data_IF_818584489151
#
_entry.id   IF_818584489151
#
_cell.length_a   1.000
_cell.length_b   1.000
_cell.length_c   1.000
_cell.angle_alpha   90.00
_cell.angle_beta   90.00
_cell.angle_gamma   90.00
#
_symmetry.space_group_name_H-M   'P 1'
#
loop_
_entity.id
_entity.type
_entity.pdbx_description
1 polymer ?
#
# COMPACT_ATOMS: atom_id res chain seq x y z
N UNK A 1 49.53 -14.40 25.55
CA UNK A 1 49.48 -15.62 26.78
C UNK A 1 47.92 -15.60 26.57
N UNK A 2 46.52 -14.66 26.42
CA UNK A 2 45.45 -14.95 26.71
C UNK A 2 44.96 -15.93 25.81
N UNK A 3 45.46 -15.54 24.13
CA UNK A 3 44.85 -16.33 23.05
C UNK A 3 44.90 -17.28 22.73
N UNK A 4 46.51 -17.91 23.51
CA UNK A 4 46.57 -19.87 23.63
C UNK A 4 46.19 -20.11 24.64
N UNK A 5 45.43 -19.75 25.79
CA UNK A 5 44.49 -20.48 26.38
C UNK A 5 43.15 -20.17 25.98
N UNK A 6 42.77 -19.14 25.54
CA UNK A 6 41.00 -19.40 25.01
C UNK A 6 41.77 -20.44 23.95
N UNK A 7 42.17 -20.78 23.15
CA UNK A 7 42.57 -21.72 21.98
C UNK A 7 42.81 -22.89 22.25
N UNK A 8 43.19 -23.13 23.65
CA UNK A 8 43.09 -24.46 24.29
C UNK A 8 42.08 -24.98 25.42
N UNK A 9 41.35 -23.96 25.57
CA UNK A 9 39.95 -23.83 26.48
C UNK A 9 39.15 -24.33 24.96
N UNK A 10 38.69 -23.47 24.38
CA UNK A 10 38.08 -23.58 23.17
C UNK A 10 38.13 -25.04 22.46
N UNK A 11 39.36 -25.40 21.92
CA UNK A 11 39.70 -26.75 21.42
C UNK A 11 39.32 -27.81 22.37
N UNK A 12 39.80 -28.03 23.51
CA UNK A 12 39.00 -29.02 24.42
C UNK A 12 37.41 -29.06 24.54
N UNK A 13 36.59 -27.50 24.70
CA UNK A 13 35.50 -27.66 25.23
C UNK A 13 34.64 -28.61 24.33
N UNK A 14 35.06 -27.94 22.28
CA UNK A 14 34.79 -28.36 21.04
C UNK A 14 35.02 -29.91 21.13
N UNK A 15 36.09 -30.17 21.53
CA UNK A 15 36.15 -31.78 21.44
C UNK A 15 35.25 -32.49 22.07
N UNK A 16 34.88 -32.11 23.77
CA UNK A 16 34.32 -33.11 24.55
C UNK A 16 32.83 -32.50 24.06
N UNK A 17 32.36 -31.75 23.26
CA UNK A 17 31.19 -31.77 22.72
C UNK A 17 30.87 -32.31 21.88
N UNK A 18 32.15 -32.41 21.03
CA UNK A 18 31.76 -33.76 19.65
C UNK A 18 31.85 -34.77 20.23
N UNK A 19 32.41 -35.27 20.89
CA UNK A 19 32.20 -36.33 21.59
C UNK A 19 30.63 -36.77 22.31
N UNK A 20 30.74 -36.02 23.14
CA UNK A 20 29.29 -36.17 23.41
C UNK A 20 27.82 -36.24 22.42
N UNK A 21 27.90 -34.85 21.05
CA UNK A 21 27.44 -35.09 20.21
C UNK A 21 27.66 -36.90 18.94
N UNK A 22 28.32 -36.95 19.17
CA UNK A 22 29.02 -38.25 18.64
C UNK A 22 28.71 -39.91 19.05
N UNK A 23 28.32 -39.45 20.70
CA UNK A 23 27.73 -40.82 21.28
C UNK A 23 26.01 -40.68 21.40
N UNK A 24 25.32 -39.55 20.61
CA UNK A 24 24.19 -39.49 20.75
C UNK A 24 23.79 -38.58 19.74
N UNK A 25 23.82 -39.33 18.52
CA UNK A 25 23.41 -38.98 17.06
C UNK A 25 22.14 -38.54 16.65
N UNK A 26 21.42 -39.75 17.24
CA UNK A 26 19.85 -39.42 16.89
C UNK A 26 19.32 -38.47 17.28
N UNK A 27 19.28 -37.76 18.82
CA UNK A 27 19.10 -36.69 19.20
C UNK A 27 19.41 -35.47 19.18
N UNK A 28 20.76 -35.49 18.47
CA UNK A 28 21.34 -34.16 17.88
C UNK A 28 20.82 -34.08 16.22
N UNK A 29 20.22 -34.64 16.00
CA UNK A 29 19.63 -34.84 14.85
C UNK A 29 18.23 -34.65 14.61
N UNK A 30 17.39 -35.00 15.63
CA UNK A 30 16.04 -34.98 15.77
C UNK A 30 15.62 -33.70 16.50
N UNK A 31 16.56 -33.39 16.89
CA UNK A 31 16.24 -31.81 18.06
C UNK A 31 16.25 -30.22 16.84
N UNK A 32 17.12 -30.50 16.25
CA UNK A 32 16.97 -29.32 15.23
C UNK A 32 15.87 -29.62 14.24
N UNK A 33 15.69 -30.84 13.91
CA UNK A 33 14.01 -31.03 12.58
C UNK A 33 13.12 -30.75 13.37
N UNK A 34 13.10 -30.93 14.95
CA UNK A 34 11.47 -30.47 15.62
C UNK A 34 11.74 -29.14 15.96
N UNK A 35 12.68 -28.57 16.21
CA UNK A 35 12.70 -26.63 16.37
C UNK A 35 12.36 -26.44 14.58
N UNK A 36 13.03 -26.54 13.80
CA UNK A 36 12.69 -26.36 12.69
C UNK A 36 10.74 -26.62 12.49
N UNK A 37 10.55 -27.47 12.23
CA UNK A 37 8.96 -27.63 12.48
C UNK A 37 8.21 -27.03 13.33
N UNK A 38 8.59 -26.65 14.60
CA UNK A 38 7.78 -26.05 15.82
C UNK A 38 7.96 -24.42 15.27
N UNK A 39 9.24 -23.83 14.61
CA UNK A 39 9.17 -22.87 14.00
C UNK A 39 8.30 -22.28 13.08
N UNK A 40 8.44 -23.72 12.06
CA UNK A 40 7.94 -23.13 10.89
C UNK A 40 6.23 -22.97 10.82
N UNK A 41 5.80 -24.42 11.59
CA UNK A 41 3.92 -24.11 12.01
C UNK A 41 3.88 -23.00 13.18
N UNK A 42 4.83 -21.97 13.65
CA UNK A 42 4.80 -20.80 14.15
C UNK A 42 4.24 -19.47 13.03
N UNK A 43 4.62 -19.45 11.96
CA UNK A 43 5.06 -19.04 10.80
C UNK A 43 3.50 -19.26 10.12
N UNK A 44 2.76 -20.08 10.24
CA UNK A 44 1.11 -20.03 10.13
C UNK A 44 0.39 -19.33 10.33
N UNK A 45 0.75 -18.83 11.25
CA UNK A 45 -0.02 -17.42 11.95
C UNK A 45 0.59 -16.13 11.37
N UNK A 46 1.89 -16.06 10.60
CA UNK A 46 2.12 -14.51 10.60
C UNK A 46 0.63 -13.99 9.87
N UNK A 47 0.53 -12.81 10.22
CA UNK A 47 -0.25 -11.65 9.20
C UNK A 47 1.07 -10.78 8.66
N UNK A 48 0.24 -10.83 7.80
CA UNK A 48 1.26 -9.80 6.28
C UNK A 48 0.30 -8.15 6.25
N UNK A 49 1.24 -7.51 7.15
CA UNK A 49 0.80 -6.26 7.13
C UNK A 49 1.00 -5.13 6.06
N UNK A 50 0.12 -5.19 4.90
CA UNK A 50 -0.33 -4.50 3.96
C UNK A 50 -0.48 -2.91 3.63
N UNK A 51 -0.70 -2.24 5.13
CA UNK A 51 -0.90 -1.04 5.02
C UNK A 51 0.62 -0.07 5.21
N UNK A 52 0.65 0.53 3.83
CA UNK A 52 1.84 1.34 3.45
C UNK A 52 2.28 2.32 4.56
N UNK A 53 1.43 3.14 5.52
CA UNK A 53 1.70 3.94 6.52
C UNK A 53 1.92 3.18 7.49
N UNK A 54 2.17 2.04 8.03
CA UNK A 54 2.83 1.36 8.76
C UNK A 54 4.33 0.79 8.23
N UNK A 55 4.26 0.58 7.32
CA UNK A 55 5.40 -0.05 6.88
C UNK A 55 6.40 1.20 6.63
N UNK A 56 5.74 2.60 6.08
CA UNK A 56 6.78 3.72 5.77
C UNK A 56 6.94 4.83 7.14
N UNK A 57 6.04 4.74 8.25
CA UNK A 57 5.72 5.74 9.28
C UNK A 57 5.91 4.92 10.45
N UNK A 58 7.08 5.15 11.19
CA UNK A 58 7.70 4.51 12.80
C UNK A 58 5.89 4.69 13.52
N UNK A 59 5.69 3.38 14.29
CA UNK A 59 4.48 3.64 15.31
C UNK A 59 4.58 5.05 16.07
N UNK A 60 5.39 5.63 16.66
CA UNK A 60 5.52 6.52 17.45
C UNK A 60 6.05 7.66 17.04
N UNK A 61 5.47 8.32 15.71
CA UNK A 61 6.20 9.74 15.22
C UNK A 61 5.23 10.33 15.38
N UNK A 62 5.40 12.10 15.58
CA UNK A 62 4.98 13.31 16.07
C UNK A 62 3.83 13.41 15.58
N UNK A 63 4.00 13.20 14.28
CA UNK A 63 3.03 13.39 13.17
C UNK A 63 1.48 12.38 13.28
N UNK A 64 1.77 11.24 14.61
CA UNK A 64 1.03 10.17 14.32
C UNK A 64 0.34 10.49 15.70
N UNK A 65 0.91 10.52 16.81
CA UNK A 65 0.36 11.72 18.04
C UNK A 65 -0.17 12.69 17.97
N UNK A 66 0.11 14.05 17.39
CA UNK A 66 -0.64 14.62 16.94
C UNK A 66 -1.98 14.59 16.33
N UNK A 67 -1.78 13.61 14.83
CA UNK A 67 -3.02 12.85 14.28
C UNK A 67 -4.11 12.13 15.39
N UNK A 68 -3.76 11.33 16.39
CA UNK A 68 -4.52 11.10 17.12
C UNK A 68 -5.23 12.12 18.12
N UNK A 69 -4.21 12.64 18.45
CA UNK A 69 -4.81 13.68 19.56
C UNK A 69 -5.77 14.60 18.81
N UNK A 70 -5.56 15.24 17.55
CA UNK A 70 -6.58 16.03 16.84
C UNK A 70 -7.95 15.16 16.88
N UNK A 71 -7.79 13.59 16.52
CA UNK A 71 -9.17 12.80 15.92
C UNK A 71 -9.51 12.16 17.27
N UNK A 72 -8.52 12.64 18.48
CA UNK A 72 -9.92 12.56 19.88
C UNK A 72 -10.12 13.68 20.27
N UNK A 73 -9.96 14.64 19.93
CA UNK A 73 -10.64 16.27 20.78
C UNK A 73 -11.60 16.79 19.16
N UNK A 74 -11.62 16.38 17.82
CA UNK A 74 -12.55 16.80 16.92
C UNK A 74 -12.37 15.28 16.21
N UNK A 75 -13.83 14.54 16.73
CA UNK A 75 -14.06 13.25 16.30
C UNK A 75 -14.51 13.57 14.93
N UNK A 76 -13.67 13.17 13.60
CA UNK A 76 -14.32 13.19 12.61
C UNK A 76 -15.61 12.53 12.15
N UNK A 77 -16.45 13.16 12.25
CA UNK A 77 -17.78 12.13 11.78
C UNK A 77 -18.17 11.97 10.33
N UNK A 78 -16.94 11.30 9.80
CA UNK A 78 -16.98 10.95 8.17
C UNK A 78 -18.49 11.29 7.09
N UNK A 79 -19.67 10.95 8.10
CA UNK A 79 -20.98 11.04 7.61
C UNK A 79 -21.67 12.84 6.70
N UNK A 80 -20.90 13.30 8.17
CA UNK A 80 -21.33 14.73 8.65
C UNK A 80 -20.34 16.34 7.47
N UNK A 81 -19.18 15.87 7.65
CA UNK A 81 -17.95 16.89 6.61
C UNK A 81 -17.57 16.83 5.18
N UNK A 82 -18.71 17.83 4.57
CA UNK A 82 -18.88 18.07 3.30
C UNK A 82 -17.36 18.19 2.51
N UNK A 83 -16.19 18.86 3.37
CA UNK A 83 -14.65 19.01 2.20
C UNK A 83 -14.03 18.01 2.43
N UNK A 84 -13.25 17.95 1.28
CA UNK A 84 -11.98 17.20 0.90
C UNK A 84 -11.00 17.28 1.73
N UNK A 85 -10.58 18.47 2.05
CA UNK A 85 -9.29 19.45 2.71
C UNK A 85 -9.50 18.84 4.72
N UNK A 86 -10.70 18.86 4.77
CA UNK A 86 -10.94 17.97 5.95
C UNK A 86 -10.22 16.46 6.30
N UNK A 87 -10.54 15.75 5.76
CA UNK A 87 -9.75 14.62 5.31
C UNK A 87 -8.53 14.24 5.58
N UNK A 88 -7.79 14.96 6.19
CA UNK A 88 -6.47 14.68 7.09
C UNK A 88 -5.73 13.42 6.37
N UNK A 89 -6.75 12.15 6.89
CA UNK A 89 -6.42 10.77 7.14
C UNK A 89 -6.08 10.38 5.31
N UNK A 90 -4.84 9.69 5.24
CA UNK A 90 -4.95 9.16 4.36
C UNK A 90 -5.56 7.77 4.22
N UNK A 91 -6.90 8.63 3.62
CA UNK A 91 -8.67 7.55 2.74
C UNK A 91 -8.23 6.74 1.90
N UNK A 92 -9.26 6.03 1.34
CA UNK A 92 -8.79 5.32 0.19
C UNK A 92 -10.02 6.49 -0.37
N UNK A 93 -9.60 7.17 -1.12
CA UNK A 93 -10.50 8.20 -2.11
C UNK A 93 -9.58 8.02 -3.06
N UNK A 94 -11.00 8.07 -4.57
CA UNK A 94 -10.16 8.14 -5.71
C UNK A 94 -10.52 9.60 -6.50
N UNK A 95 -9.18 10.30 -6.73
CA UNK A 95 -9.16 11.89 -7.50
C UNK A 95 -9.12 11.44 -8.92
N UNK A 96 -9.51 11.92 -9.94
CA UNK A 96 -9.78 12.12 -11.50
C UNK A 96 -8.86 13.76 -11.60
N UNK A 97 -8.30 13.67 -12.26
CA UNK A 97 -7.89 15.00 -12.43
C UNK A 97 -7.91 15.65 -14.68
N UNK A 98 -8.69 16.30 -14.71
CA UNK A 98 -9.11 16.46 -15.77
C UNK A 98 -7.83 17.86 -16.54
N UNK A 99 -7.69 17.45 -17.28
CA UNK A 99 -6.90 18.53 -18.43
C UNK A 99 -7.11 18.56 -19.84
N UNK A 100 -6.89 19.57 -20.38
CA UNK A 100 -6.79 19.57 -21.80
C UNK A 100 -5.57 20.37 -22.64
N UNK A 101 -4.93 19.27 -23.65
CA UNK A 101 -3.99 19.32 -24.10
C UNK A 101 -3.61 20.99 -24.87
N UNK A 102 -4.46 21.62 -24.96
CA UNK A 102 -4.22 22.64 -25.81
C UNK A 102 -4.86 24.33 -25.00
N UNK A 103 -4.80 24.31 -23.54
CA UNK A 103 -5.19 25.51 -22.71
C UNK A 103 -6.74 25.87 -23.12
N UNK A 104 -7.36 24.80 -23.49
CA UNK A 104 -8.53 25.02 -23.56
C UNK A 104 -9.65 25.35 -22.17
N UNK A 105 -10.83 25.61 -22.35
CA UNK A 105 -11.71 26.20 -21.43
C UNK A 105 -12.15 24.84 -20.88
N UNK A 106 -12.14 24.52 -19.64
CA UNK A 106 -12.59 23.72 -19.00
C UNK A 106 -14.27 23.51 -18.68
N UNK A 107 -14.78 25.20 -18.73
CA UNK A 107 -16.00 25.10 -18.29
C UNK A 107 -16.72 25.03 -19.75
N UNK A 108 -16.44 25.07 -20.61
CA UNK A 108 -17.09 25.66 -22.42
C UNK A 108 -18.13 24.12 -21.73
N UNK A 109 -19.12 24.17 -22.65
CA UNK A 109 -19.96 23.11 -23.04
C UNK A 109 -19.71 21.78 -23.44
N UNK A 110 -18.52 21.55 -24.25
CA UNK A 110 -18.26 20.49 -24.95
C UNK A 110 -17.40 19.69 -23.83
N UNK A 111 -16.90 20.44 -23.26
CA UNK A 111 -15.34 19.80 -22.00
C UNK A 111 -17.14 19.62 -20.95
N UNK A 112 -17.63 20.40 -20.23
CA UNK A 112 -18.50 20.13 -19.18
C UNK A 112 -19.53 18.85 -19.66
N UNK A 113 -19.48 18.47 -20.67
CA UNK A 113 -20.67 17.28 -21.03
C UNK A 113 -19.82 16.25 -21.28
N UNK A 114 -18.57 16.07 -21.51
CA UNK A 114 -17.53 15.29 -21.09
C UNK A 114 -17.03 14.78 -19.78
N UNK A 115 -16.97 16.02 -18.50
CA UNK A 115 -16.51 15.97 -17.49
C UNK A 115 -17.94 15.20 -16.77
N UNK A 116 -19.32 15.56 -17.19
CA UNK A 116 -20.70 14.65 -16.90
C UNK A 116 -20.61 13.52 -17.12
N UNK A 117 -20.27 13.17 -18.47
CA UNK A 117 -20.01 11.81 -18.37
C UNK A 117 -19.50 11.17 -18.53
N UNK A 118 -18.42 10.98 -17.90
CA UNK A 118 -17.10 10.74 -17.09
C UNK A 118 -17.16 10.55 -15.89
N UNK A 119 -18.15 11.22 -14.84
CA UNK A 119 -18.51 11.35 -13.40
C UNK A 119 -19.48 10.42 -13.40
N UNK A 120 -20.99 10.41 -14.61
CA UNK A 120 -21.99 9.61 -14.77
C UNK A 120 -21.21 8.01 -14.99
N UNK A 121 -19.86 7.83 -15.59
CA UNK A 121 -19.73 6.66 -16.05
C UNK A 121 -18.63 5.53 -15.01
N UNK A 122 -17.74 6.68 -14.43
CA UNK A 122 -17.44 6.31 -12.66
C UNK A 122 -18.77 5.82 -11.72
N UNK A 123 -19.88 6.76 -11.43
CA UNK A 123 -20.59 6.12 -10.62
C UNK A 123 -21.60 4.83 -11.07
N UNK A 124 -21.50 4.39 -12.28
CA UNK A 124 -21.92 3.27 -12.56
C UNK A 124 -20.92 1.79 -12.67
N UNK A 125 -19.54 1.54 -12.41
CA UNK A 125 -18.39 0.89 -12.15
C UNK A 125 -19.81 -0.25 -11.17
N UNK A 126 -19.33 -1.16 -11.73
CA UNK A 126 -19.75 -2.48 -11.28
C UNK A 126 -18.30 -3.30 -10.62
N UNK A 127 -18.31 -3.86 -9.29
CA UNK A 127 -17.06 -4.88 -9.20
C UNK A 127 -17.73 -5.70 -8.78
N UNK A 128 -17.43 -7.29 -9.80
CA UNK A 128 -17.95 -8.60 -9.32
C UNK A 128 -17.32 -8.86 -7.92
N UNK A 129 -17.87 -9.21 -7.06
CA UNK A 129 -17.09 -10.15 -5.98
C UNK A 129 -17.58 -11.57 -5.27
N UNK A 130 -17.05 -12.83 -4.97
CA UNK A 130 -18.05 -13.77 -4.68
C UNK A 130 -19.44 -13.61 -3.88
N UNK A 131 -20.56 -13.26 -4.21
CA UNK A 131 -21.84 -13.29 -3.28
C UNK A 131 -22.35 -11.93 -3.57
N UNK A 132 -21.47 -11.24 -4.32
CA UNK A 132 -22.09 -9.53 -4.06
C UNK A 132 -21.51 -8.96 -5.61
N UNK A 133 -22.23 -7.87 -5.90
CA UNK A 133 -21.98 -6.93 -7.30
C UNK A 133 -21.29 -5.55 -6.34
N UNK A 134 -20.65 -4.96 -5.87
CA UNK A 134 -20.12 -3.79 -5.50
C UNK A 134 -20.27 -2.54 -6.24
N UNK A 135 -21.11 -1.59 -5.67
CA UNK A 135 -21.52 -0.59 -6.98
C UNK A 135 -21.25 0.50 -6.23
N UNK A 136 -20.38 2.02 -6.75
CA UNK A 136 -20.35 3.47 -5.77
C UNK A 136 -21.15 3.68 -4.79
N UNK A 137 -22.45 3.43 -5.25
CA UNK A 137 -23.41 3.76 -4.05
C UNK A 137 -23.19 2.90 -2.55
N UNK A 138 -22.49 2.15 -2.67
CA UNK A 138 -22.49 0.87 -1.45
C UNK A 138 -20.89 1.19 -0.79
N UNK A 139 -19.89 1.83 -1.52
CA UNK A 139 -19.22 2.07 -1.25
C UNK A 139 -18.48 3.78 -0.92
N UNK A 140 -19.36 4.50 -1.28
CA UNK A 140 -19.15 6.23 -0.97
C UNK A 140 -19.73 6.42 0.36
N UNK A 141 -19.15 7.44 0.76
CA UNK A 141 -19.62 7.88 1.94
C UNK A 141 -21.08 8.78 2.14
N UNK A 142 -22.18 8.36 3.16
CA UNK A 142 -23.23 8.79 3.06
C UNK A 142 -23.24 10.26 3.81
N UNK A 143 -23.95 11.34 2.87
CA UNK A 143 -24.64 12.40 3.81
C UNK A 143 -25.29 12.15 4.33
N UNK A 144 -26.08 13.32 5.31
CA UNK A 144 -27.31 13.02 6.48
C UNK A 144 -28.52 12.70 5.57
N UNK A 145 -28.82 13.26 4.01
CA UNK A 145 -29.51 12.84 3.11
C UNK A 145 -29.67 11.65 2.61
N UNK A 146 -29.24 10.61 2.93
CA UNK A 146 -28.59 9.13 2.45
C UNK A 146 -28.34 9.47 0.71
N UNK A 147 -27.30 10.63 0.48
CA UNK A 147 -26.70 10.56 -1.00
C UNK A 147 -25.07 10.34 -0.90
N UNK A 148 -24.78 10.20 -1.73
CA UNK A 148 -23.24 9.88 -1.73
C UNK A 148 -22.06 11.14 -1.93
N UNK A 149 -21.73 11.39 -1.23
CA UNK A 149 -20.95 12.60 -1.17
C UNK A 149 -19.71 13.15 -2.41
N UNK A 150 -20.18 13.39 -3.42
CA UNK A 150 -19.47 13.92 -4.73
C UNK A 150 -18.83 15.28 -4.37
N UNK A 151 -17.95 15.97 -5.61
CA UNK A 151 -17.31 16.98 -5.20
C UNK A 151 -18.16 17.97 -6.17
N UNK A 152 -18.26 19.33 -5.27
CA UNK A 152 -19.68 20.24 -4.91
C UNK A 152 -19.35 20.55 -6.88
N UNK A 153 -17.74 20.83 -7.58
CA UNK A 153 -18.07 20.94 -9.24
C UNK A 153 -18.83 20.32 -9.86
N UNK A 154 -19.26 18.54 -9.70
CA UNK A 154 -20.56 18.20 -10.08
C UNK A 154 -21.51 18.98 -10.46
N UNK A 155 -21.90 19.11 -9.07
CA UNK A 155 -23.10 20.04 -9.05
C UNK A 155 -23.91 21.24 -9.72
N UNK A 156 -22.44 21.94 -9.70
CA UNK A 156 -22.46 23.52 -10.13
C UNK A 156 -22.54 23.33 -11.99
N UNK A 157 -21.55 22.26 -12.42
CA UNK A 157 -21.91 21.67 -13.67
C UNK A 157 -22.56 21.06 -14.33
N UNK A 158 -23.54 20.70 -13.48
CA UNK A 158 -25.28 19.87 -14.02
C UNK A 158 -26.02 21.26 -14.08
N UNK A 159 -25.82 22.72 -13.09
CA UNK A 159 -26.33 23.37 -13.18
C UNK A 159 -26.63 24.36 -14.20
N UNK A 160 -24.98 24.79 -14.55
CA UNK A 160 -24.57 25.13 -15.42
C UNK A 160 -25.29 24.57 -16.87
N UNK A 161 -24.88 23.28 -16.78
CA UNK A 161 -25.62 22.75 -18.52
C UNK A 161 -27.50 22.87 -18.46
N UNK A 162 -28.15 22.92 -16.85
CA UNK A 162 -29.48 22.92 -17.10
C UNK A 162 -29.77 24.85 -17.11
N UNK A 163 -29.44 25.62 -17.03
CA UNK A 163 -29.24 26.73 -17.22
C UNK A 163 -28.83 27.17 -19.02
N UNK A 164 -28.03 26.71 -19.46
CA UNK A 164 -27.90 26.91 -20.61
C UNK A 164 -29.39 26.36 -21.57
N UNK A 165 -29.52 24.83 -21.10
CA UNK A 165 -30.39 24.49 -21.95
C UNK A 165 -32.18 24.81 -21.80
N UNK A 166 -32.14 25.88 -20.57
CA UNK A 166 -33.24 26.88 -20.15
C UNK A 166 -33.28 27.90 -21.13
N UNK A 167 -32.30 27.98 -22.08
CA UNK A 167 -31.96 29.30 -22.73
C UNK A 167 -31.72 30.61 -21.52
N UNK A 168 -31.13 30.86 -20.61
CA UNK A 168 -31.78 32.02 -19.28
C UNK A 168 -30.40 32.49 -19.42
N UNK A 169 -29.08 32.51 -19.62
CA UNK A 169 -28.07 33.12 -19.58
C UNK A 169 -27.17 32.50 -20.46
N UNK A 170 -26.62 33.09 -21.73
CA UNK A 170 -25.35 32.31 -22.42
C UNK A 170 -23.83 33.27 -21.61
N UNK A 171 -23.51 33.08 -20.16
CA UNK A 171 -22.06 33.34 -19.92
C UNK A 171 -21.85 32.50 -20.03
N UNK A 172 -20.50 33.22 -20.79
CA UNK A 172 -19.00 32.56 -20.94
C UNK A 172 -18.29 32.13 -20.00
N UNK A 173 -18.24 31.52 -18.91
CA UNK A 173 -18.09 31.49 -17.58
C UNK A 173 -16.38 30.72 -18.12
N UNK A 174 -15.03 31.31 -18.02
CA UNK A 174 -13.86 30.84 -18.43
C UNK A 174 -13.19 30.43 -17.42
N UNK A 175 -12.40 28.93 -17.71
CA UNK A 175 -11.33 28.81 -16.65
C UNK A 175 -10.34 27.94 -17.39
N UNK A 176 -9.05 27.81 -17.44
CA UNK A 176 -8.36 29.08 -16.01
C UNK A 176 -8.66 30.37 -15.88
N UNK A 177 -8.70 31.03 -15.09
CA UNK A 177 -9.05 32.86 -14.54
C UNK A 177 -7.24 32.53 -14.81
N UNK A 178 -6.56 32.52 -14.76
CA UNK A 178 -5.34 33.39 -15.27
C UNK A 178 -4.48 32.30 -16.08
N UNK A 179 -3.86 33.11 -17.41
CA UNK A 179 -2.81 32.70 -18.37
C UNK A 179 -1.42 32.78 -18.11
N UNK A 180 -0.73 31.97 -17.09
CA UNK A 180 0.58 31.73 -17.41
C UNK A 180 1.53 31.92 -18.25
N UNK A 181 1.85 32.72 -18.87
CA UNK A 181 3.15 33.11 -19.61
C UNK A 181 4.38 31.78 -19.25
N UNK A 182 4.86 31.12 -20.43
CA UNK A 182 5.79 29.91 -20.50
C UNK A 182 6.03 29.05 -19.02
N UNK A 183 4.58 28.13 -19.22
CA UNK A 183 4.83 26.96 -18.01
C UNK A 183 5.65 26.01 -18.64
N UNK A 184 6.54 25.10 -18.35
CA UNK A 184 7.09 24.30 -18.76
C UNK A 184 5.86 23.39 -19.15
N UNK A 185 6.32 22.00 -20.01
CA UNK A 185 5.53 21.06 -19.96
C UNK A 185 5.12 20.29 -18.55
N UNK A 186 3.60 19.56 -18.07
CA UNK A 186 3.46 19.70 -16.93
C UNK A 186 4.26 18.25 -16.71
N UNK A 187 4.98 18.08 -16.42
CA UNK A 187 5.87 16.77 -15.85
C UNK A 187 4.87 16.69 -14.53
N UNK A 188 4.43 15.22 -13.99
CA UNK A 188 3.40 15.14 -13.50
C UNK A 188 3.30 15.78 -12.13
N UNK A 189 2.05 16.09 -11.51
CA UNK A 189 2.20 16.80 -10.33
C UNK A 189 2.74 16.17 -9.09
N UNK A 190 3.71 16.12 -8.46
CA UNK A 190 4.03 15.35 -7.25
C UNK A 190 5.69 15.87 -7.05
N UNK A 191 5.93 16.85 -7.29
CA UNK A 191 7.70 17.57 -6.38
C UNK A 191 7.00 19.23 -6.18
N UNK A 192 6.87 19.04 -4.78
CA UNK A 192 6.62 20.07 -3.53
C UNK A 192 7.72 20.42 -3.49
N UNK A 193 7.85 21.90 -4.19
CA UNK A 193 9.48 22.48 -3.33
C UNK A 193 9.63 22.88 -2.29
N UNK A 194 10.10 22.39 -1.18
CA UNK A 194 10.02 21.76 -0.29
C UNK A 194 10.21 21.15 0.83
N UNK A 195 11.79 20.67 0.42
CA UNK A 195 12.45 19.94 1.34
C UNK A 195 13.72 19.37 0.63
N UNK A 196 15.31 19.96 1.18
CA UNK A 196 16.55 19.49 0.59
C UNK A 196 16.83 18.70 1.73
N UNK A 197 15.79 17.57 1.62
CA UNK A 197 16.96 15.92 2.52
C UNK A 197 17.83 15.26 1.68
N UNK A 198 18.99 15.76 2.25
CA UNK A 198 20.71 14.83 1.33
C UNK A 198 20.02 13.53 1.22
N UNK A 199 19.98 13.08 0.23
CA UNK A 199 20.08 11.57 -0.08
C UNK A 199 20.61 11.03 0.19
N UNK A 200 21.25 10.82 1.44
CA UNK A 200 22.35 9.64 1.31
C UNK A 200 21.92 8.04 0.66
N UNK A 201 23.11 7.66 -0.29
CA UNK A 201 22.67 6.74 -1.12
C UNK A 201 22.80 5.26 0.04
N UNK A 202 21.87 4.71 0.36
CA UNK A 202 22.20 3.49 0.86
C UNK A 202 21.83 2.35 0.05
N UNK A 203 22.59 1.69 -0.67
CA UNK A 203 21.78 1.17 -2.04
C UNK A 203 20.79 -0.68 -0.98
N UNK A 204 20.10 -0.56 -2.12
CA UNK A 204 18.73 -1.69 -2.18
C UNK A 204 19.63 -2.95 -1.57
N UNK A 205 19.17 -3.19 -0.41
CA UNK A 205 19.46 -4.82 -0.14
C UNK A 205 19.13 -5.59 -1.15
N UNK A 206 19.39 -6.04 -2.08
CA UNK A 206 18.39 -7.07 -3.01
C UNK A 206 18.40 -8.51 -2.05
N UNK A 207 17.44 -8.67 -1.47
CA UNK A 207 16.62 -9.84 -0.58
C UNK A 207 16.92 -11.07 -1.61
N UNK A 208 18.07 -11.83 -1.52
CA UNK A 208 18.26 -12.91 -1.79
C UNK A 208 17.47 -13.58 -1.91
N UNK A 209 16.74 -14.24 -2.17
CA UNK A 209 15.46 -15.68 -2.06
C UNK A 209 16.43 -16.95 -2.18
N UNK A 210 17.30 -17.41 -0.83
CA UNK A 210 18.02 -18.57 -1.01
C UNK A 210 17.07 -19.54 -0.86
N UNK A 211 16.94 -20.27 -2.01
CA UNK A 211 16.39 -21.41 -2.42
C UNK A 211 16.70 -22.85 -1.55
N UNK A 212 16.47 -22.81 -0.49
CA UNK A 212 17.06 -23.98 0.32
C UNK A 212 16.73 -25.15 0.16
N UNK A 213 17.14 -26.18 -1.31
CA UNK A 213 16.86 -27.66 -1.77
C UNK A 213 16.83 -28.75 -0.43
N UNK A 214 15.88 -29.32 0.20
CA UNK A 214 16.35 -30.08 0.95
C UNK A 214 16.16 -31.32 0.03
N UNK A 215 16.61 -32.23 -0.36
CA UNK A 215 16.74 -33.53 -1.06
C UNK A 215 16.29 -34.47 0.37
N UNK A 216 15.26 -35.13 -0.25
CA UNK A 216 15.04 -36.36 0.60
C UNK A 216 15.49 -37.77 0.37
N UNK A 217 16.57 -38.40 1.09
CA UNK A 217 17.05 -39.65 0.52
C UNK A 217 16.05 -40.62 1.33
N UNK A 218 15.43 -41.57 0.83
CA UNK A 218 14.84 -42.69 1.30
C UNK A 218 15.73 -44.00 1.20
N UNK A 219 16.20 -44.23 2.43
CA UNK A 219 17.56 -45.52 2.43
C UNK A 219 16.78 -47.18 2.78
N UNK A 220 16.69 -47.46 1.42
CA UNK A 220 15.74 -48.94 1.44
C UNK A 220 17.00 -49.93 0.25
N UNK A 221 17.58 -50.72 1.45
CA UNK A 221 18.06 -52.27 0.75
C UNK A 221 19.26 -51.61 -0.22
N UNK A 222 20.45 -51.13 -0.01
CA UNK A 222 21.40 -51.22 -1.39
C UNK A 222 21.28 -50.57 -2.18
N UNK A 223 20.23 -49.48 -2.59
CA UNK A 223 20.16 -48.49 -3.83
C UNK A 223 19.75 -46.91 -3.51
N UNK A 224 20.54 -46.35 -3.73
CA UNK A 224 19.69 -44.75 -3.31
C UNK A 224 18.78 -44.23 -4.63
N UNK A 225 17.41 -44.27 -4.49
CA UNK A 225 16.93 -43.42 -5.43
C UNK A 225 16.21 -41.98 -4.50
N UNK A 226 16.80 -40.84 -5.45
CA UNK A 226 15.94 -39.46 -5.09
C UNK A 226 14.22 -39.46 -5.42
N UNK A 227 13.28 -39.35 -4.08
CA UNK A 227 12.05 -39.14 -3.72
C UNK A 227 12.00 -38.13 -3.82
N UNK A 228 11.61 -37.20 -5.15
CA UNK A 228 11.09 -36.19 -5.42
C UNK A 228 11.56 -34.88 -4.89
N UNK A 229 11.32 -33.85 -5.78
CA UNK A 229 11.39 -32.02 -5.27
C UNK A 229 10.00 -31.34 -5.00
N UNK A 230 10.28 -30.80 -3.67
CA UNK A 230 9.13 -30.15 -3.37
C UNK A 230 9.51 -28.70 -3.16
N UNK A 231 9.50 -28.12 -4.35
CA UNK A 231 9.87 -26.65 -3.79
C UNK A 231 8.81 -25.77 -3.00
N UNK A 232 9.34 -25.31 -1.82
CA UNK A 232 8.86 -24.18 -0.92
C UNK A 232 9.41 -22.90 -1.03
N UNK A 233 8.41 -21.94 -1.73
CA UNK A 233 8.74 -20.73 -1.85
C UNK A 233 8.30 -20.09 -0.42
N UNK A 234 8.93 -19.43 0.21
CA UNK A 234 8.90 -18.54 0.80
C UNK A 234 8.84 -16.75 0.66
#
# INVERSE_FOLDING_TARGET
MLRQVLHRGLGTSFSRLGHFVASHPVFFASAPVLISILLGASFSRYQVEESVEHLLAPAHSLAKIERSLVNSLFPVNRSKHRLYSDLQTPGRYGRVIITSFRKANMLDQHHTDLILKLHSAVTRIQVQRPGFNYTFAHICILNNDKTCIVDDIVHVLEELKAARSSNRTNFAITYPITHLKDAPRPTAPGSTPGCRARCSRSPLAMVRTETFLLLWFSYHGHSLQAVGLQAWAF
#
